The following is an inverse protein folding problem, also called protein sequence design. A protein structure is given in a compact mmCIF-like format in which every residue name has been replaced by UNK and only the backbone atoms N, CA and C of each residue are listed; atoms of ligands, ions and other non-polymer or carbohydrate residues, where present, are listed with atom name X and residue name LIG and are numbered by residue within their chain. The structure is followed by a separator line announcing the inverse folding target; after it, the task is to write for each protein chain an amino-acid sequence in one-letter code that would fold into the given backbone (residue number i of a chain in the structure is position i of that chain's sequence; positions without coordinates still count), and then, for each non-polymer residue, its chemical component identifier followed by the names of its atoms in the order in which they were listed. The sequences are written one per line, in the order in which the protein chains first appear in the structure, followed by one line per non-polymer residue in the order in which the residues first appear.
data_IF_474954030648
#
_entry.id   IF_474954030648
#
_cell.length_a   1.000
_cell.length_b   1.000
_cell.length_c   1.000
_cell.angle_alpha   90.00
_cell.angle_beta   90.00
_cell.angle_gamma   90.00
#
_symmetry.space_group_name_H-M   'P 1'
#
loop_
_entity.id
_entity.type
_entity.pdbx_description
1 polymer ?
#
# COMPACT_ATOMS: atom_id res chain seq x y z
N UNK A 1 -34.84 -12.08 11.12
CA UNK A 1 -34.35 -12.44 10.24
C UNK A 1 -33.29 -13.45 10.41
N UNK A 2 -33.66 -14.86 9.91
CA UNK A 2 -33.02 -16.01 10.82
C UNK A 2 -31.48 -16.15 10.85
N UNK A 3 -31.00 -16.33 11.93
CA UNK A 3 -29.26 -16.45 11.55
C UNK A 3 -28.40 -17.66 11.13
N UNK A 4 -28.68 -17.59 9.47
CA UNK A 4 -28.04 -18.94 9.01
C UNK A 4 -26.51 -18.98 9.97
N UNK A 5 -26.68 -20.70 10.36
CA UNK A 5 -25.32 -20.95 11.17
C UNK A 5 -24.40 -20.81 10.40
N UNK A 6 -23.07 -19.71 10.69
CA UNK A 6 -21.81 -19.95 10.34
C UNK A 6 -21.21 -21.08 9.87
N UNK A 7 -21.25 -21.84 8.65
CA UNK A 7 -20.45 -23.23 8.58
C UNK A 7 -21.75 -23.98 7.87
N UNK A 8 -22.76 -23.23 7.06
CA UNK A 8 -23.36 -24.59 6.64
C UNK A 8 -23.55 -24.33 4.74
N UNK A 9 -23.42 -24.54 4.17
CA UNK A 9 -23.60 -24.48 2.95
C UNK A 9 -24.18 -25.71 2.41
N UNK A 10 -25.66 -24.78 1.52
CA UNK A 10 -26.74 -25.57 1.03
C UNK A 10 -26.31 -26.61 -0.17
N UNK A 11 -25.61 -26.36 -0.47
CA UNK A 11 -24.73 -27.22 -1.72
C UNK A 11 -23.56 -28.30 -1.45
N UNK A 12 -23.29 -28.36 0.32
CA UNK A 12 -22.09 -29.26 0.57
C UNK A 12 -22.88 -30.17 1.83
N UNK A 13 -24.48 -30.82 1.38
CA UNK A 13 -25.06 -31.40 2.32
C UNK A 13 -24.55 -32.88 2.53
N UNK A 14 -24.17 -33.19 0.93
CA UNK A 14 -23.96 -34.67 0.99
C UNK A 14 -22.86 -34.84 0.71
N UNK A 15 -22.06 -33.78 0.33
CA UNK A 15 -20.59 -33.67 -0.02
C UNK A 15 -19.24 -34.50 0.71
N UNK A 16 -18.58 -35.42 0.33
CA UNK A 16 -17.80 -35.76 1.20
C UNK A 16 -16.57 -35.08 2.05
N UNK A 17 -16.65 -33.57 1.80
CA UNK A 17 -15.77 -32.67 2.43
C UNK A 17 -16.59 -31.69 3.32
N UNK A 18 -17.71 -32.01 3.46
CA UNK A 18 -18.25 -30.96 4.08
C UNK A 18 -17.86 -31.01 5.43
N UNK A 19 -17.61 -32.08 6.37
CA UNK A 19 -16.89 -32.20 7.65
C UNK A 19 -15.67 -30.87 7.70
N UNK A 20 -15.35 -31.08 6.69
CA UNK A 20 -13.23 -30.26 6.17
C UNK A 20 -13.70 -28.36 6.28
N UNK A 21 -14.92 -28.88 5.17
CA UNK A 21 -15.89 -27.43 4.94
C UNK A 21 -16.35 -26.39 6.21
N UNK A 22 -16.95 -27.54 6.68
CA UNK A 22 -17.92 -26.71 7.96
C UNK A 22 -16.51 -26.22 8.62
N UNK A 23 -15.89 -27.26 9.53
CA UNK A 23 -14.83 -26.81 10.72
C UNK A 23 -13.63 -25.28 9.65
N UNK A 24 -13.15 -24.98 8.74
CA UNK A 24 -12.82 -23.82 8.05
C UNK A 24 -13.88 -22.73 8.39
N UNK A 25 -15.27 -22.99 7.63
CA UNK A 25 -16.19 -22.03 8.07
C UNK A 25 -16.56 -21.38 9.39
N UNK A 26 -16.22 -22.57 9.99
CA UNK A 26 -16.17 -21.86 11.82
C UNK A 26 -15.32 -21.36 12.12
N UNK A 27 -14.09 -21.77 11.98
CA UNK A 27 -12.66 -21.25 11.89
C UNK A 27 -12.36 -19.86 11.18
N UNK A 28 -13.56 -18.94 10.14
CA UNK A 28 -13.92 -17.85 9.40
C UNK A 28 -12.80 -18.05 8.40
N UNK A 29 -11.97 -19.38 8.11
CA UNK A 29 -11.01 -18.86 7.29
C UNK A 29 -11.73 -19.14 5.71
N UNK A 30 -13.06 -19.48 5.68
CA UNK A 30 -13.57 -19.61 3.96
C UNK A 30 -15.16 -19.08 4.95
N UNK A 31 -15.43 -17.99 3.77
CA UNK A 31 -16.97 -17.50 4.13
C UNK A 31 -17.57 -18.10 2.98
N UNK A 32 -17.55 -18.44 2.20
CA UNK A 32 -18.62 -18.88 1.03
C UNK A 32 -18.87 -17.20 0.06
N UNK A 33 -19.90 -17.54 -1.23
CA UNK A 33 -20.38 -16.99 -1.88
C UNK A 33 -21.39 -15.59 -1.44
N UNK A 34 -21.86 -14.73 -2.07
CA UNK A 34 -22.85 -14.32 -1.62
C UNK A 34 -24.25 -14.45 -1.39
N UNK A 35 -24.41 -15.86 -2.88
CA UNK A 35 -25.54 -16.30 -3.23
C UNK A 35 -26.06 -17.56 -1.90
N UNK A 36 -25.02 -17.84 -0.64
CA UNK A 36 -25.13 -18.26 0.30
C UNK A 36 -24.09 -19.86 0.33
N UNK A 37 -24.02 -20.31 -0.97
CA UNK A 37 -23.21 -21.26 -1.72
C UNK A 37 -21.51 -21.76 -1.15
N UNK A 38 -21.15 -22.61 -1.09
CA UNK A 38 -19.53 -22.76 -0.96
C UNK A 38 -18.93 -23.08 -2.52
N UNK A 39 -19.51 -23.72 -3.83
CA UNK A 39 -19.47 -24.27 -4.73
C UNK A 39 -18.34 -25.45 -4.56
N UNK A 40 -18.28 -26.57 -4.05
CA UNK A 40 -17.10 -27.31 -3.37
C UNK A 40 -16.53 -28.20 -4.62
N UNK A 41 -17.18 -28.29 -5.96
CA UNK A 41 -16.32 -29.20 -7.19
C UNK A 41 -16.02 -28.01 -8.01
N UNK A 42 -16.25 -26.45 -8.01
CA UNK A 42 -15.36 -25.25 -8.76
C UNK A 42 -14.08 -25.61 -8.46
N UNK A 43 -13.33 -24.86 -9.25
CA UNK A 43 -11.44 -25.29 -8.81
C UNK A 43 -11.34 -23.72 -8.71
N UNK A 44 -10.74 -23.99 -7.88
CA UNK A 44 -10.40 -22.63 -7.10
C UNK A 44 -8.72 -21.93 -7.68
N UNK A 45 -9.05 -20.61 -7.41
CA UNK A 45 -7.76 -19.83 -8.03
C UNK A 45 -6.91 -19.70 -7.22
N UNK A 46 -5.16 -19.10 -7.19
CA UNK A 46 -4.31 -18.85 -6.70
C UNK A 46 -4.22 -17.91 -5.47
N UNK A 47 -5.38 -16.69 -5.73
CA UNK A 47 -5.89 -15.82 -5.00
C UNK A 47 -6.33 -16.48 -3.71
N UNK A 48 -7.84 -16.93 -4.43
CA UNK A 48 -8.41 -17.76 -2.85
C UNK A 48 -7.76 -18.92 -2.27
N UNK A 49 -6.48 -19.49 -2.77
CA UNK A 49 -5.51 -20.12 -1.71
C UNK A 49 -5.21 -19.86 -0.91
N UNK A 50 -4.43 -18.34 -1.48
CA UNK A 50 -3.98 -17.63 -0.36
C UNK A 50 -4.48 -16.35 0.31
N UNK A 51 -5.71 -16.44 0.15
CA UNK A 51 -6.57 -15.63 0.98
C UNK A 51 -6.82 -17.02 2.15
N UNK A 52 -7.38 -18.12 1.94
CA UNK A 52 -7.23 -19.03 2.93
C UNK A 52 -6.19 -19.13 3.67
N UNK A 53 -4.84 -19.63 3.44
CA UNK A 53 -3.94 -19.15 3.89
C UNK A 53 -3.45 -18.40 5.23
N UNK A 54 -3.35 -17.28 4.46
CA UNK A 54 -3.35 -15.70 5.63
C UNK A 54 -4.85 -15.69 6.57
N UNK A 55 -5.64 -16.40 6.16
CA UNK A 55 -6.67 -16.12 7.22
C UNK A 55 -6.45 -17.04 8.23
N UNK A 56 -5.88 -18.23 8.19
CA UNK A 56 -5.12 -19.37 8.67
C UNK A 56 -4.14 -18.87 9.92
N UNK A 57 -3.16 -17.83 9.23
CA UNK A 57 -2.26 -17.12 10.24
C UNK A 57 -2.84 -16.10 10.99
N UNK A 58 -4.11 -15.76 10.89
CA UNK A 58 -4.34 -14.59 11.20
C UNK A 58 -4.23 -13.09 10.76
N UNK A 59 -3.22 -13.22 9.88
CA UNK A 59 -2.87 -11.67 9.36
C UNK A 59 -3.40 -11.27 8.09
N UNK A 60 -3.67 -10.20 7.54
CA UNK A 60 -4.54 -9.91 6.38
C UNK A 60 -5.60 -9.68 7.08
N UNK A 61 -6.02 -9.51 8.20
CA UNK A 61 -6.93 -8.61 8.65
C UNK A 61 -8.01 -7.44 7.78
N UNK A 62 -9.38 -7.24 7.53
CA UNK A 62 -9.93 -5.65 7.28
C UNK A 62 -8.84 -4.50 8.02
N UNK A 63 -9.09 -4.37 9.31
CA UNK A 63 -8.50 -3.27 9.94
C UNK A 63 -6.63 -2.95 9.92
N UNK A 64 -6.18 -4.26 9.38
CA UNK A 64 -4.54 -4.33 8.94
C UNK A 64 -4.61 -3.73 7.73
N UNK A 65 -5.30 -3.93 6.63
CA UNK A 65 -5.02 -3.95 5.84
C UNK A 65 -5.77 -2.33 5.53
N UNK A 66 -6.35 -1.29 6.32
CA UNK A 66 -6.10 0.26 6.01
C UNK A 66 -4.74 0.86 6.64
N UNK A 67 -3.87 0.14 7.28
CA UNK A 67 -2.48 0.94 7.42
C UNK A 67 -1.31 0.14 7.25
N UNK A 68 -1.79 -1.06 6.24
CA UNK A 68 -0.71 -1.53 5.50
C UNK A 68 -0.49 -0.74 4.33
N UNK A 69 1.06 -0.15 3.87
CA UNK A 69 0.87 0.53 2.38
C UNK A 69 2.61 -0.44 2.44
N UNK A 70 2.11 -1.19 1.06
CA UNK A 70 3.33 -1.87 0.14
C UNK A 70 2.91 -1.29 -1.05
N UNK A 71 4.72 -1.70 -1.16
CA UNK A 71 4.74 -1.16 -2.85
C UNK A 71 5.31 -3.01 -3.14
N UNK A 72 4.44 -2.99 -4.61
CA UNK A 72 3.54 -4.06 -4.74
C UNK A 72 4.42 -4.29 -5.13
N UNK A 73 4.81 -6.17 -5.29
CA UNK A 73 5.73 -6.96 -5.57
C UNK A 73 5.08 -7.59 -6.98
N UNK A 74 4.56 -7.91 -7.10
CA UNK A 74 3.91 -8.29 -8.30
C UNK A 74 3.02 -7.01 -9.25
N UNK A 75 3.97 -7.19 -10.36
CA UNK A 75 3.66 -6.20 -11.59
C UNK A 75 1.82 -6.41 -12.22
N UNK A 76 1.47 -7.30 -11.95
CA UNK A 76 0.09 -7.56 -12.42
C UNK A 76 -1.05 -7.67 -11.46
N UNK A 77 -0.70 -6.84 -10.19
CA UNK A 77 -1.72 -6.85 -9.01
C UNK A 77 -2.10 -5.54 -8.15
N UNK A 78 -3.29 -4.88 -8.85
CA UNK A 78 -3.41 -3.21 -8.40
C UNK A 78 -3.69 -3.62 -6.93
N UNK A 79 -4.02 -2.41 -6.43
CA UNK A 79 -3.44 -2.58 -5.11
C UNK A 79 -5.12 -2.59 -4.36
N UNK A 80 -5.79 -2.03 -4.98
CA UNK A 80 -7.65 -2.40 -4.83
C UNK A 80 -7.88 -3.63 -5.09
N UNK A 81 -7.49 -4.60 -5.66
CA UNK A 81 -7.31 -6.58 -5.73
C UNK A 81 -7.66 -6.52 -4.39
N UNK A 82 -9.02 -7.38 -4.44
CA UNK A 82 -9.44 -8.09 -3.16
C UNK A 82 -8.37 -8.73 -2.12
N UNK A 83 -7.76 -9.39 -2.96
CA UNK A 83 -6.29 -10.38 -2.14
C UNK A 83 -5.36 -10.24 -2.12
N UNK A 84 -5.02 -8.46 -2.01
CA UNK A 84 -3.82 -7.78 -2.77
C UNK A 84 -2.74 -7.57 -1.28
N UNK A 85 -3.34 -7.58 -0.23
CA UNK A 85 -2.42 -7.93 1.25
C UNK A 85 -2.31 -9.01 1.28
N UNK A 86 -3.46 -9.90 1.12
CA UNK A 86 -2.81 -11.27 1.49
C UNK A 86 -1.67 -11.93 0.51
N UNK A 87 -1.91 -11.73 -0.63
CA UNK A 87 -0.84 -11.89 -1.81
C UNK A 87 0.69 -11.38 -1.24
N UNK A 88 0.67 -10.18 -0.59
CA UNK A 88 2.01 -9.38 -0.36
C UNK A 88 2.57 -10.13 1.29
N UNK A 89 2.10 -10.13 1.98
CA UNK A 89 1.82 -10.87 3.18
C UNK A 89 2.52 -12.30 2.80
N UNK A 90 1.76 -13.35 2.22
CA UNK A 90 2.32 -14.38 1.69
C UNK A 90 3.55 -14.61 0.84
N UNK A 91 3.30 -13.46 0.37
CA UNK A 91 4.94 -13.34 -0.63
C UNK A 91 5.87 -13.02 0.77
N UNK A 92 5.98 -12.41 1.33
CA UNK A 92 6.73 -11.62 2.82
C UNK A 92 7.82 -12.94 3.16
N UNK A 93 6.45 -13.91 4.18
CA UNK A 93 6.23 -14.84 4.65
C UNK A 93 7.49 -16.23 4.08
N UNK A 94 7.26 -15.85 2.36
CA UNK A 94 7.89 -16.95 1.88
C UNK A 94 6.91 -18.19 1.69
N UNK A 95 5.80 -18.38 1.84
CA UNK A 95 4.90 -18.49 1.20
C UNK A 95 4.39 -18.62 -0.08
N UNK A 96 5.02 -18.05 -1.03
CA UNK A 96 4.80 -18.23 -2.27
C UNK A 96 5.85 -19.00 -3.56
N UNK A 97 5.85 -20.16 -4.26
CA UNK A 97 6.53 -20.51 -5.44
C UNK A 97 7.62 -18.82 -5.39
N UNK A 98 9.00 -19.06 -5.55
CA UNK A 98 9.44 -18.36 -5.89
C UNK A 98 9.50 -18.09 -7.37
N UNK A 99 9.32 -18.94 -8.38
CA UNK A 99 8.52 -18.89 -9.57
C UNK A 99 7.37 -17.92 -9.97
N UNK A 100 6.54 -17.72 -9.16
CA UNK A 100 5.54 -16.88 -9.22
C UNK A 100 5.99 -15.45 -9.66
N UNK A 101 6.86 -15.13 -9.44
CA UNK A 101 7.67 -13.67 -9.96
C UNK A 101 8.34 -13.70 -11.46
N UNK A 102 8.29 -12.83 -12.58
CA UNK A 102 7.23 -11.53 -11.93
C UNK A 102 5.82 -11.32 -11.81
N UNK A 103 4.82 -12.80 -12.09
CA UNK A 103 3.57 -12.07 -12.54
C UNK A 103 2.97 -13.25 -11.69
N UNK A 104 2.14 -12.82 -10.53
CA UNK A 104 1.62 -13.56 -9.62
C UNK A 104 -0.09 -14.59 -10.28
N UNK A 105 -0.42 -13.87 -11.04
CA UNK A 105 -1.76 -14.39 -11.71
C UNK A 105 -2.72 -14.58 -11.25
N UNK A 106 -3.36 -13.49 -10.13
CA UNK A 106 -4.27 -14.18 -9.34
C UNK A 106 -5.50 -14.87 -9.78
N UNK A 107 -6.33 -14.74 -11.11
CA UNK A 107 -7.41 -15.61 -11.44
C UNK A 107 -6.89 -16.99 -11.77
N UNK A 108 -5.41 -17.16 -11.96
CA UNK A 108 -5.37 -18.62 -12.84
C UNK A 108 -5.29 -19.53 -11.43
N UNK A 109 -6.24 -20.85 -12.46
CA UNK A 109 -6.27 -21.90 -11.50
C UNK A 109 -5.16 -22.40 -10.42
N UNK A 110 -5.26 -23.10 -9.36
CA UNK A 110 -4.53 -23.62 -8.17
C UNK A 110 -3.88 -24.85 -8.65
N UNK A 111 -2.43 -25.31 -9.35
CA UNK A 111 -2.32 -26.53 -8.73
C UNK A 111 -2.25 -27.07 -7.76
N UNK A 112 -1.92 -28.77 -7.60
CA UNK A 112 -2.09 -29.43 -6.48
C UNK A 112 -0.33 -29.21 -5.89
N UNK A 113 0.40 -29.18 -6.73
CA UNK A 113 1.54 -29.12 -6.21
C UNK A 113 1.57 -27.84 -5.99
N UNK A 114 1.51 -26.51 -6.40
CA UNK A 114 1.96 -25.19 -6.13
C UNK A 114 0.94 -25.11 -4.51
N UNK A 115 -0.15 -25.67 -4.45
CA UNK A 115 -1.29 -25.80 -3.48
C UNK A 115 -0.25 -26.91 -1.81
N UNK A 116 -0.18 -27.55 -2.38
CA UNK A 116 0.96 -28.87 -1.54
C UNK A 116 2.13 -28.19 -0.61
N UNK A 117 2.99 -27.32 -1.96
CA UNK A 117 4.21 -26.59 -1.76
C UNK A 117 4.16 -25.41 -0.96
N UNK A 118 2.93 -24.41 -0.76
CA UNK A 118 2.92 -23.37 -0.16
C UNK A 118 1.54 -23.72 1.66
N UNK A 119 1.07 -25.40 1.56
CA UNK A 119 0.51 -25.36 2.49
C UNK A 119 2.22 -26.26 3.36
N UNK A 120 3.16 -26.71 2.82
CA UNK A 120 4.27 -27.24 3.49
C UNK A 120 4.75 -25.95 3.96
N UNK A 121 4.89 -24.85 3.33
CA UNK A 121 5.68 -23.72 3.75
C UNK A 121 5.24 -23.05 5.46
N UNK A 122 3.71 -22.70 4.90
CA UNK A 122 2.99 -22.52 6.11
C UNK A 122 3.08 -23.70 7.65
N UNK A 123 3.01 -24.88 7.22
CA UNK A 123 3.12 -25.87 8.40
C UNK A 123 5.13 -25.86 8.89
N UNK A 124 5.87 -25.27 8.29
CA UNK A 124 7.28 -25.26 8.57
C UNK A 124 7.45 -23.93 8.87
N UNK A 125 6.53 -22.73 8.89
CA UNK A 125 6.96 -21.34 9.30
C UNK A 125 7.32 -21.39 10.66
N UNK A 126 8.36 -20.99 10.82
CA UNK A 126 8.70 -20.58 12.48
C UNK A 126 8.02 -19.35 12.87
N UNK A 127 7.31 -19.59 14.02
CA UNK A 127 6.54 -18.47 14.90
C UNK A 127 7.27 -18.43 15.88
N UNK A 128 6.97 -17.07 16.44
CA UNK A 128 7.45 -17.26 18.34
C UNK A 128 6.41 -16.12 18.71
N UNK A 129 5.22 -17.18 19.89
CA UNK A 129 4.84 -16.33 20.10
C UNK A 129 5.23 -16.47 22.12
N UNK A 130 4.51 -15.05 22.47
CA UNK A 130 5.30 -15.12 24.16
C UNK A 130 4.67 -13.46 24.29
N UNK A 131 5.16 -13.02 25.38
CA UNK A 131 5.77 -11.45 25.96
C UNK A 131 6.54 -11.17 25.72
N UNK A 132 6.52 -9.39 25.00
CA UNK A 132 7.83 -8.62 25.65
C UNK A 132 8.05 -8.43 26.61
N UNK A 133 9.05 -8.60 26.82
CA UNK A 133 10.34 -8.35 28.34
C UNK A 133 10.66 -6.98 28.44
N UNK A 134 11.27 -6.71 26.90
CA UNK A 134 11.90 -5.73 27.12
C UNK A 134 11.84 -5.08 25.59
N UNK A 135 11.44 -3.46 25.42
CA UNK A 135 12.58 -3.33 24.21
C UNK A 135 12.98 -1.44 24.31
N UNK A 136 13.89 -2.33 24.19
CA UNK A 136 15.45 -0.98 24.64
C UNK A 136 15.03 0.59 23.41
N UNK A 137 15.00 1.76 23.98
CA UNK A 137 13.83 2.80 23.45
C UNK A 137 15.42 2.92 22.29
N UNK A 138 14.64 3.23 21.07
CA UNK A 138 16.06 3.50 19.87
C UNK A 138 16.54 2.67 19.10
N UNK A 139 16.09 0.88 19.75
CA UNK A 139 16.80 -0.38 19.30
C UNK A 139 15.83 -0.78 18.18
N UNK A 140 15.93 -1.17 17.41
CA UNK A 140 14.86 -2.57 16.39
C UNK A 140 15.47 -3.82 17.49
N UNK A 141 16.02 -3.46 18.50
CA UNK A 141 15.72 -5.32 19.33
C UNK A 141 14.58 -5.34 20.09
N UNK A 142 14.11 -6.71 20.15
CA UNK A 142 12.63 -7.24 21.02
C UNK A 142 13.19 -8.24 21.78
N UNK A 143 13.13 -7.98 22.93
CA UNK A 143 13.32 -9.42 23.97
C UNK A 143 12.10 -9.94 24.74
N UNK A 144 11.57 -10.79 24.16
CA UNK A 144 10.38 -11.99 23.74
C UNK A 144 10.57 -13.16 24.81
N UNK A 145 9.85 -13.31 25.92
CA UNK A 145 9.79 -14.62 26.71
C UNK A 145 8.90 -15.52 25.99
N UNK A 146 8.96 -16.71 25.39
CA UNK A 146 7.80 -17.12 24.68
C UNK A 146 7.44 -17.78 25.59
N UNK A 147 6.10 -18.75 24.92
CA UNK A 147 5.27 -19.40 25.64
C UNK A 147 5.74 -20.55 26.15
N UNK A 148 6.78 -21.19 24.78
CA UNK A 148 7.46 -22.16 25.27
C UNK A 148 8.69 -22.04 24.65
N UNK A 149 10.05 -22.38 25.54
CA UNK A 149 11.43 -21.73 25.13
C UNK A 149 11.75 -21.79 26.65
N UNK A 150 13.18 -21.16 25.56
CA UNK A 150 14.06 -19.95 26.11
C UNK A 150 13.72 -18.31 25.81
N UNK A 151 13.67 -17.71 27.14
CA UNK A 151 14.49 -15.63 26.91
C UNK A 151 14.89 -15.37 24.95
N UNK A 152 14.44 -15.00 24.27
CA UNK A 152 15.18 -14.64 23.16
C UNK A 152 15.31 -13.54 22.45
N UNK A 153 16.00 -12.84 22.11
CA UNK A 153 16.39 -11.38 21.67
C UNK A 153 16.30 -11.35 19.67
N UNK A 154 15.28 -11.04 19.58
CA UNK A 154 14.57 -10.61 17.95
C UNK A 154 15.02 -9.43 17.43
N UNK A 155 16.03 -9.57 16.33
CA UNK A 155 16.21 -7.26 15.51
C UNK A 155 15.15 -7.84 14.33
N UNK A 156 14.47 -7.07 14.71
CA UNK A 156 12.91 -6.11 13.82
C UNK A 156 14.22 -5.77 12.65
N UNK A 157 13.83 -5.96 11.36
CA UNK A 157 14.52 -5.13 10.35
C UNK A 157 13.18 -4.27 9.67
N UNK A 158 13.93 -2.85 9.49
CA UNK A 158 13.51 -2.35 9.22
C UNK A 158 12.01 -2.30 8.31
N UNK A 159 12.36 -3.26 7.19
CA UNK A 159 11.02 -3.73 6.46
C UNK A 159 10.03 -4.60 7.07
N UNK A 160 10.41 -4.90 8.21
CA UNK A 160 9.52 -5.59 8.77
C UNK A 160 8.04 -5.13 9.25
N UNK A 161 6.88 -5.31 8.65
CA UNK A 161 5.41 -5.63 9.09
C UNK A 161 5.11 -5.07 10.52
N UNK A 162 5.11 -4.56 11.10
CA UNK A 162 5.24 -4.59 12.93
C UNK A 162 3.45 -3.81 13.32
N UNK A 163 2.34 -4.89 13.97
CA UNK A 163 0.77 -4.49 14.35
C UNK A 163 1.10 -4.35 15.73
N UNK A 164 0.46 -3.30 16.35
CA UNK A 164 0.22 -3.15 17.25
C UNK A 164 -1.46 -2.92 17.75
N UNK A 165 -2.22 -4.18 18.62
CA UNK A 165 -3.63 -3.73 18.49
C UNK A 165 -4.27 -3.12 17.01
N UNK A 166 -3.87 -4.46 16.31
CA UNK A 166 -4.16 -4.49 14.24
C UNK A 166 -3.71 -2.99 13.52
N UNK A 167 -3.05 -2.31 14.05
CA UNK A 167 -3.01 -1.21 13.56
C UNK A 167 -0.90 -1.02 13.48
N UNK A 168 -0.56 -0.45 11.84
CA UNK A 168 0.62 -0.66 11.61
C UNK A 168 1.11 -0.08 12.47
N UNK A 169 2.72 -0.43 12.97
CA UNK A 169 3.54 0.69 13.41
C UNK A 169 4.81 0.18 13.61
N UNK A 170 5.82 0.88 14.35
CA UNK A 170 7.36 0.67 14.14
C UNK A 170 7.40 -0.71 15.29
N UNK A 171 8.87 -1.57 15.31
CA UNK A 171 9.53 -2.19 16.44
C UNK A 171 9.42 -0.99 17.64
N UNK A 172 9.97 -0.56 17.60
CA UNK A 172 10.48 0.95 18.77
C UNK A 172 8.81 1.21 19.92
N UNK A 173 7.60 1.23 19.12
CA UNK A 173 6.13 1.63 19.53
C UNK A 173 5.77 0.19 20.12
N UNK A 174 6.05 -0.79 20.01
CA UNK A 174 5.83 -1.76 21.03
C UNK A 174 5.99 -1.98 22.72
N UNK A 175 4.89 -2.65 23.49
CA UNK A 175 5.12 -2.18 24.71
C UNK A 175 5.73 -3.54 25.65
N UNK A 176 5.93 -3.20 26.23
CA UNK A 176 6.78 -4.14 27.35
C UNK A 176 5.12 -4.89 27.59
N UNK A 177 5.22 -6.04 28.45
CA UNK A 177 3.72 -6.95 28.63
C UNK A 177 3.16 -7.26 27.65
N UNK A 178 2.60 -6.33 26.36
CA UNK A 178 2.06 -7.08 25.10
C UNK A 178 2.09 -8.69 24.68
N UNK A 179 1.34 -9.18 24.62
CA UNK A 179 1.21 -10.81 23.59
C UNK A 179 1.79 -10.46 22.31
N UNK A 180 2.76 -10.76 22.01
CA UNK A 180 3.51 -10.99 20.71
C UNK A 180 3.61 -11.93 19.92
N UNK A 181 3.32 -12.29 18.77
CA UNK A 181 3.50 -13.22 17.84
C UNK A 181 4.68 -12.61 16.56
N UNK A 182 5.80 -13.25 16.63
CA UNK A 182 6.79 -13.21 15.22
C UNK A 182 6.70 -13.94 14.86
N UNK A 183 6.49 -13.16 13.42
CA UNK A 183 6.40 -14.53 12.41
C UNK A 183 7.78 -14.34 11.12
N UNK A 184 8.58 -15.36 11.13
CA UNK A 184 10.18 -15.59 10.39
C UNK A 184 9.61 -15.68 8.71
N UNK A 185 10.20 -15.20 8.10
CA UNK A 185 10.60 -15.53 6.35
C UNK A 185 11.53 -16.69 6.81
N UNK A 186 11.24 -16.91 5.35
CA UNK A 186 12.66 -18.35 4.53
C UNK A 186 14.08 -18.57 4.91
N UNK A 187 14.54 -17.08 5.14
CA UNK A 187 15.33 -16.94 5.59
C UNK A 187 15.84 -16.70 7.37
N UNK A 188 14.90 -16.75 8.08
CA UNK A 188 14.78 -17.15 9.42
C UNK A 188 14.67 -15.74 10.22
N UNK A 189 14.00 -14.35 8.88
CA UNK A 189 14.35 -12.94 9.66
C UNK A 189 12.58 -13.06 9.97
N UNK A 190 12.35 -11.91 11.34
CA UNK A 190 11.46 -11.45 11.27
C UNK A 190 10.78 -10.75 10.37
N UNK A 191 9.51 -11.09 9.45
CA UNK A 191 8.67 -10.60 8.58
C UNK A 191 7.82 -9.87 9.20
N UNK A 192 7.01 -10.47 10.21
CA UNK A 192 5.35 -9.75 10.61
C UNK A 192 5.60 -10.20 11.95
N UNK A 193 5.33 -8.76 12.57
CA UNK A 193 5.31 -8.90 13.99
C UNK A 193 3.89 -8.84 14.90
N UNK A 194 3.30 -8.81 15.51
CA UNK A 194 1.63 -8.99 16.18
C UNK A 194 1.97 -8.84 17.02
N UNK A 195 1.52 -7.49 17.99
CA UNK A 195 1.27 -7.46 19.35
C UNK A 195 -0.13 -6.92 19.77
N UNK A 196 -0.50 -7.39 20.94
CA UNK A 196 -1.43 -6.89 21.51
C UNK A 196 -1.46 -6.88 23.17
N UNK A 197 -2.44 -5.85 23.28
CA UNK A 197 -1.99 -5.17 24.57
C UNK A 197 -3.19 -3.88 25.48
N UNK A 198 -3.10 -3.46 25.91
CA UNK A 198 -3.63 -2.35 26.61
C UNK A 198 -3.64 -1.20 25.74
N UNK A 199 -5.10 -1.19 25.03
CA UNK A 199 -5.32 -0.27 23.90
C UNK A 199 -4.84 1.12 24.75
N UNK A 200 -4.16 1.92 23.95
CA UNK A 200 -3.74 3.48 24.46
C UNK A 200 -4.50 4.46 23.72
N UNK A 201 -3.93 5.74 23.33
CA UNK A 201 -4.65 6.49 22.46
C UNK A 201 -3.90 6.90 21.27
N UNK A 202 -2.43 6.36 21.25
CA UNK A 202 -2.14 6.12 19.64
C UNK A 202 -2.99 4.82 18.76
N UNK A 203 -3.17 3.60 19.37
CA UNK A 203 -4.11 2.72 18.80
C UNK A 203 -5.51 3.17 18.75
N UNK A 204 -6.03 4.08 19.34
CA UNK A 204 -7.68 5.17 19.36
C UNK A 204 -7.29 5.53 17.89
N UNK A 205 -6.41 6.29 17.81
CA UNK A 205 -6.22 7.27 16.69
C UNK A 205 -6.13 6.89 15.53
N UNK A 206 -5.55 5.76 15.55
CA UNK A 206 -4.60 5.17 14.31
C UNK A 206 -5.82 3.85 13.99
N UNK A 207 -6.97 3.95 14.80
CA UNK A 207 -7.83 2.57 14.29
C UNK A 207 -8.58 4.22 13.67
N UNK A 208 -9.22 5.19 14.37
CA UNK A 208 -10.30 6.34 13.54
C UNK A 208 -9.69 6.62 12.04
N UNK A 209 -8.28 6.59 12.36
CA UNK A 209 -7.53 6.88 10.60
C UNK A 209 -8.09 5.82 10.13
N UNK A 210 -7.64 4.79 10.58
CA UNK A 210 -7.75 3.48 9.70
C UNK A 210 -9.24 3.50 9.12
N UNK A 211 -10.46 3.43 10.27
CA UNK A 211 -12.30 3.58 10.18
C UNK A 211 -12.57 4.26 8.78
N UNK A 212 -11.60 5.20 8.45
CA UNK A 212 -11.91 6.78 7.57
C UNK A 212 -10.73 6.20 6.34
N UNK A 213 -10.29 4.94 6.04
CA UNK A 213 -9.37 4.87 5.22
C UNK A 213 -8.13 6.02 5.19
N UNK A 214 -7.75 6.18 5.39
CA UNK A 214 -6.62 6.76 5.72
C UNK A 214 -6.85 8.80 5.32
N UNK A 215 -7.82 8.96 5.33
CA UNK A 215 -8.71 10.52 4.92
C UNK A 215 -8.15 11.10 5.64
N UNK A 216 -8.04 10.88 7.16
CA UNK A 216 -7.93 12.12 8.54
C UNK A 216 -6.49 11.45 8.78
N UNK A 217 -5.26 11.93 9.20
CA UNK A 217 -4.67 11.43 9.88
C UNK A 217 -4.89 11.25 11.61
N UNK A 218 -3.90 10.47 12.20
CA UNK A 218 -3.97 10.31 13.61
C UNK A 218 -3.76 11.85 14.06
N UNK A 219 -3.14 12.56 14.12
CA UNK A 219 -2.96 14.04 14.27
C UNK A 219 -3.65 14.92 14.14
N UNK A 220 -4.67 14.77 12.48
CA UNK A 220 -5.65 15.66 12.62
C UNK A 220 -6.99 15.21 13.50
N UNK A 221 -7.24 13.75 13.50
CA UNK A 221 -8.13 13.44 14.73
C UNK A 221 -7.81 13.91 15.79
N UNK A 222 -6.77 13.79 16.37
CA UNK A 222 -6.27 14.59 17.32
C UNK A 222 -6.58 16.05 17.91
N UNK A 223 -6.35 16.91 16.80
CA UNK A 223 -6.51 18.00 16.85
C UNK A 223 -8.30 18.25 16.61
N UNK A 224 -8.67 17.21 15.48
CA UNK A 224 -10.07 17.57 16.17
C UNK A 224 -10.98 17.35 17.63
N UNK A 225 -10.72 16.03 18.04
CA UNK A 225 -11.03 15.98 19.71
C UNK A 225 -10.89 17.10 20.50
N UNK A 226 -9.67 17.65 20.23
CA UNK A 226 -9.16 18.82 20.58
C UNK A 226 -9.97 20.38 20.42
N UNK A 227 -10.40 20.41 19.48
CA UNK A 227 -11.50 21.39 18.96
C UNK A 227 -10.35 22.45 18.23
N UNK A 228 -9.30 21.70 17.78
CA UNK A 228 -8.36 22.87 16.94
C UNK A 228 -8.19 22.47 15.79
N UNK A 229 -9.32 23.67 15.24
CA UNK A 229 -9.79 23.95 13.72
C UNK A 229 -9.36 24.10 12.97
N UNK A 230 -8.13 25.22 13.37
CA UNK A 230 -7.10 25.80 12.97
C UNK A 230 -6.29 25.14 12.75
N UNK A 231 -5.19 24.43 13.42
CA UNK A 231 -4.41 23.15 13.52
C UNK A 231 -4.53 21.96 11.89
N UNK A 232 -6.28 21.52 12.32
CA UNK A 232 -6.58 20.75 11.48
C UNK A 232 -6.36 21.37 9.92
N UNK A 233 -7.03 22.67 9.65
CA UNK A 233 -7.15 23.44 8.42
C UNK A 233 -5.68 23.51 7.84
N UNK A 234 -4.75 23.74 8.63
CA UNK A 234 -3.31 23.59 8.42
C UNK A 234 -2.47 22.64 8.17
N UNK A 235 -2.86 21.07 8.49
CA UNK A 235 -2.34 20.04 8.79
C UNK A 235 -2.94 19.30 6.96
N UNK A 236 -4.07 20.07 6.48
CA UNK A 236 -4.80 19.21 5.67
C UNK A 236 -4.07 20.29 4.18
N UNK A 237 -4.38 21.52 4.87
CA UNK A 237 -3.25 22.24 3.56
C UNK A 237 -2.09 22.18 2.94
N UNK A 238 -1.11 21.36 4.27
CA UNK A 238 0.26 20.69 3.81
C UNK A 238 0.09 19.74 3.11
N UNK A 239 -0.70 18.84 3.71
CA UNK A 239 -0.99 17.07 3.16
C UNK A 239 -1.55 17.48 1.42
N UNK A 240 -2.45 18.45 1.15
CA UNK A 240 -2.57 18.48 -0.57
C UNK A 240 -1.63 19.18 -0.70
N UNK A 241 -0.99 20.25 -0.17
CA UNK A 241 0.43 20.68 -0.95
C UNK A 241 1.02 19.62 -1.54
N UNK A 242 1.40 18.67 -0.55
CA UNK A 242 2.46 17.61 -0.81
C UNK A 242 1.96 16.70 -1.67
N UNK A 243 0.59 16.51 -1.37
CA UNK A 243 0.07 15.64 -2.90
C UNK A 243 -0.28 16.44 -4.12
N UNK A 244 -0.46 17.67 -4.28
CA UNK A 244 -0.46 18.39 -5.83
C UNK A 244 1.32 18.28 -5.95
N UNK A 245 2.12 18.55 -5.50
CA UNK A 245 3.51 18.05 -5.72
C UNK A 245 3.78 17.01 -6.67
N UNK A 246 3.34 16.01 -5.91
CA UNK A 246 3.43 14.11 -6.19
C UNK A 246 2.61 14.20 -7.84
N UNK A 247 1.38 15.35 -7.97
CA UNK A 247 1.00 14.55 -9.46
C UNK A 247 1.65 15.50 -10.58
N UNK A 248 2.85 15.71 -9.58
CA UNK A 248 3.85 16.58 -10.76
C UNK A 248 3.62 18.41 -11.15
N UNK A 249 2.62 19.10 -10.24
CA UNK A 249 3.15 20.63 -10.23
C UNK A 249 4.20 21.17 -9.17
N UNK A 250 4.80 22.19 -10.18
CA UNK A 250 5.56 23.34 -8.96
C UNK A 250 5.40 23.09 -7.71
N UNK A 251 6.41 23.80 -6.78
CA UNK A 251 5.84 24.53 -5.57
C UNK A 251 5.22 26.10 -5.61
N UNK A 252 5.18 26.74 -7.22
CA UNK A 252 4.35 27.97 -7.34
C UNK A 252 2.35 27.44 -7.97
N UNK A 253 2.72 26.24 -8.20
CA UNK A 253 0.92 25.69 -9.19
C UNK A 253 0.35 25.66 -7.86
N UNK A 254 1.18 24.84 -7.04
CA UNK A 254 0.58 23.81 -5.85
C UNK A 254 0.04 25.28 -4.68
N UNK A 255 0.92 26.17 -4.31
CA UNK A 255 0.69 27.28 -4.05
C UNK A 255 -0.60 28.02 -3.96
N UNK A 256 -0.52 28.71 -5.48
CA UNK A 256 -1.68 29.44 -6.16
C UNK A 256 -2.69 28.70 -6.01
N UNK A 257 -3.07 27.21 -6.28
CA UNK A 257 -4.45 26.66 -6.23
C UNK A 257 -4.73 26.53 -4.71
N UNK A 258 -3.80 26.71 -3.61
CA UNK A 258 -4.36 26.68 -2.05
C UNK A 258 -4.69 27.87 -1.82
N UNK A 259 -4.31 28.73 -2.26
CA UNK A 259 -4.84 29.93 -1.74
C UNK A 259 -5.87 30.76 -2.96
N UNK A 260 -6.12 29.47 -3.81
CA UNK A 260 -6.98 30.55 -5.16
C UNK A 260 -6.71 31.60 -5.65
N UNK A 261 -4.94 31.33 -6.13
CA UNK A 261 -5.00 32.35 -6.98
C UNK A 261 -4.76 32.20 -8.39
N UNK A 262 -6.13 32.29 -8.95
CA UNK A 262 -6.36 31.85 -10.68
C UNK A 262 -5.63 32.51 -11.54
N UNK A 263 -5.38 33.64 -11.47
CA UNK A 263 -4.99 34.56 -12.28
C UNK A 263 -3.36 34.35 -12.42
N UNK A 264 -2.28 34.07 -11.24
CA UNK A 264 -0.82 34.20 -11.01
C UNK A 264 -1.06 32.49 -11.60
N UNK A 265 -1.84 31.76 -11.05
CA UNK A 265 -1.65 30.02 -11.85
C UNK A 265 -1.73 30.51 -13.37
N UNK A 266 -2.53 30.79 -14.03
CA UNK A 266 -2.66 31.43 -15.57
C UNK A 266 -1.22 31.25 -15.57
N UNK A 267 -0.62 32.49 -15.54
CA UNK A 267 0.40 33.26 -15.78
C UNK A 267 1.50 31.77 -15.90
N UNK A 268 1.68 31.53 -14.78
CA UNK A 268 3.03 30.66 -14.53
C UNK A 268 2.91 29.09 -15.10
N UNK A 269 1.65 29.07 -15.30
CA UNK A 269 1.02 27.75 -15.80
C UNK A 269 1.47 27.82 -17.69
N UNK A 270 0.88 28.79 -18.05
CA UNK A 270 1.50 29.25 -19.84
C UNK A 270 3.02 29.20 -19.65
N UNK A 271 3.19 29.77 -18.82
CA UNK A 271 4.94 29.85 -18.88
C UNK A 271 5.54 28.79 -18.91
N UNK A 272 5.02 27.73 -17.82
CA UNK A 272 5.85 26.70 -18.06
C UNK A 272 5.35 25.41 -19.17
N UNK A 273 4.05 26.10 -19.65
CA UNK A 273 3.59 25.02 -21.47
C UNK A 273 4.50 26.02 -22.21
N UNK A 274 4.83 27.02 -22.29
CA UNK A 274 5.50 27.36 -23.05
C UNK A 274 7.25 27.16 -22.89
N UNK A 275 7.48 27.13 -22.49
CA UNK A 275 9.15 26.19 -21.91
C UNK A 275 8.84 24.88 -22.37
N UNK A 276 7.80 23.90 -22.12
CA UNK A 276 7.90 22.45 -22.98
C UNK A 276 6.97 22.56 -24.07
N UNK A 277 6.65 23.69 -24.79
CA UNK A 277 6.48 23.61 -26.20
C UNK A 277 7.94 23.94 -27.01
N UNK A 278 8.58 24.80 -26.30
CA UNK A 278 10.21 25.15 -26.61
C UNK A 278 11.21 24.54 -26.61
N UNK A 279 10.78 23.38 -26.00
CA UNK A 279 11.95 22.07 -25.80
C UNK A 279 11.11 21.18 -26.94
N UNK A 280 9.77 20.81 -26.98
CA UNK A 280 9.76 19.91 -27.65
C UNK A 280 9.51 20.18 -28.91
N UNK A 281 9.33 21.53 -29.44
CA UNK A 281 9.59 21.45 -31.15
C UNK A 281 11.12 22.51 -31.63
N UNK A 282 11.43 22.57 -30.41
CA UNK A 282 12.94 23.10 -30.83
C UNK A 282 12.78 24.79 -31.83
N UNK A 283 12.34 25.04 -30.83
CA UNK A 283 11.64 26.56 -31.08
C UNK A 283 12.23 27.42 -30.01
N UNK A 284 12.03 29.15 -30.13
CA UNK A 284 11.69 29.61 -28.62
C UNK A 284 11.15 30.01 -27.82
N UNK A 285 11.51 30.43 -26.38
CA UNK A 285 10.05 30.20 -25.83
C UNK A 285 8.78 31.45 -25.96
N UNK A 286 9.82 32.42 -26.51
CA UNK A 286 8.43 33.87 -26.65
C UNK A 286 8.03 32.94 -28.23
N UNK A 287 8.75 32.39 -29.51
CA UNK A 287 7.31 32.08 -30.31
C UNK A 287 6.36 31.00 -29.28
N UNK A 288 7.15 29.91 -28.95
CA UNK A 288 6.22 29.53 -27.89
C UNK A 288 4.75 30.18 -26.99
N UNK A 289 5.08 30.69 -26.66
CA UNK A 289 4.37 31.92 -26.10
C UNK A 289 3.42 32.73 -26.57
N UNK A 290 3.88 33.23 -27.49
CA UNK A 290 3.15 33.93 -28.57
C UNK A 290 1.50 33.02 -29.81
N UNK A 291 2.13 31.74 -29.61
CA UNK A 291 1.20 30.66 -30.50
C UNK A 291 0.44 30.00 -29.30
N UNK A 292 0.84 30.13 -27.81
CA UNK A 292 -0.30 29.85 -26.95
C UNK A 292 -1.09 31.28 -26.63
N UNK A 293 -0.75 32.02 -26.78
CA UNK A 293 -1.63 33.33 -26.54
C UNK A 293 -2.12 33.84 -28.15
N UNK A 294 -2.17 33.12 -29.17
CA UNK A 294 -2.48 33.08 -30.38
C UNK A 294 -2.74 34.67 -30.74
N UNK A 295 -1.29 35.02 -30.78
CA UNK A 295 -0.73 36.13 -30.91
C UNK A 295 -0.35 35.70 -32.47
N UNK A 296 -1.23 36.37 -33.48
CA UNK A 296 -0.75 36.61 -35.16
C UNK A 296 0.46 37.81 -35.15
N UNK A 297 0.57 38.66 -34.70
CA UNK A 297 1.52 39.36 -34.90
C UNK A 297 2.94 39.04 -34.32
N UNK A 298 2.57 38.76 -32.94
CA UNK A 298 3.92 38.24 -32.41
C UNK A 298 4.70 37.13 -33.32
N UNK A 299 3.73 35.51 -33.43
CA UNK A 299 4.17 34.85 -33.87
C UNK A 299 4.87 34.76 -35.12
N UNK A 300 4.38 35.91 -36.25
CA UNK A 300 5.12 36.60 -37.48
C UNK A 300 6.57 37.00 -36.96
N UNK A 301 6.49 37.80 -35.78
CA UNK A 301 8.00 38.64 -35.97
C UNK A 301 8.90 37.31 -35.07
N UNK A 302 8.39 36.85 -34.18
CA UNK A 302 9.58 35.50 -33.45
C UNK A 302 9.77 34.66 -34.37
N UNK A 303 8.60 34.05 -35.41
CA UNK A 303 8.89 33.14 -36.35
C UNK A 303 10.22 33.53 -37.47
N UNK A 304 10.09 34.94 -37.69
CA UNK A 304 11.41 35.84 -38.92
C UNK A 304 12.49 35.29 -38.22
N UNK A 305 12.67 35.80 -36.65
CA UNK A 305 14.09 35.86 -36.30
C UNK A 305 14.67 34.52 -36.21
N UNK A 306 13.97 33.11 -35.46
CA UNK A 306 13.87 31.81 -35.16
C UNK A 306 14.32 31.12 -36.79
N UNK A 307 13.66 31.83 -37.94
CA UNK A 307 14.22 31.56 -39.15
C UNK A 307 15.71 31.84 -39.91
N UNK A 308 15.56 33.23 -39.12
CA UNK A 308 16.79 33.59 -39.37
C UNK A 308 18.02 33.07 -38.82
N UNK A 309 18.22 33.05 -37.90
CA UNK A 309 19.08 32.09 -36.61
C UNK A 309 19.44 30.78 -37.55
N UNK A 310 17.95 29.98 -37.44
CA UNK A 310 18.17 28.54 -38.16
C UNK A 310 19.03 28.68 -39.46
N UNK A 311 18.81 29.49 -40.76
CA UNK A 311 19.43 29.72 -41.91
C UNK A 311 21.07 30.29 -41.54
N UNK A 312 21.10 31.25 -40.64
CA UNK A 312 22.66 31.36 -40.30
C UNK A 312 23.41 30.07 -39.79
N UNK A 313 22.67 29.70 -38.59
CA UNK A 313 23.47 28.63 -38.05
C UNK A 313 23.59 27.36 -38.97
N UNK A 314 22.66 27.44 -40.10
CA UNK A 314 22.84 26.65 -41.38
C UNK A 314 24.41 27.05 -42.37
N UNK A 315 24.11 28.35 -42.58
CA UNK A 315 25.35 28.70 -43.28
C UNK A 315 26.80 28.90 -43.04
N UNK A 316 26.56 28.89 -41.45
CA UNK A 316 28.35 28.87 -40.38
C UNK A 316 28.61 27.79 -39.91
N UNK A 317 27.44 26.79 -40.12
CA UNK A 317 27.97 25.37 -40.09
C UNK A 317 28.39 24.13 -41.27
N UNK A 318 28.11 24.74 -41.90
CA UNK A 318 28.77 24.52 -43.27
C UNK A 318 30.39 25.17 -44.02
N UNK A 319 30.59 25.84 -43.31
CA UNK A 319 32.24 26.56 -43.34
C UNK A 319 33.18 25.93 -42.58
N UNK A 320 33.07 25.00 -42.01
CA UNK A 320 33.85 24.34 -40.75
C UNK A 320 34.24 22.49 -40.90
N UNK A 321 33.41 22.42 -42.04
CA UNK A 321 33.99 20.90 -43.09
C UNK A 321 35.34 20.98 -43.75
#
# INVERSE_FOLDING_TARGET
QASNKKGQFPDTKEHWAKAYISALADNQIITGYPDGTFKPEAPITRAEIVAMLTRLLKIGSAEEQYTMDFVPSFPDLEKDYWAFHQIELAFRLGILPGYFQPEFRPSRLASRADTAWMIEQLLNLNTVRGKILDNPTGSNLLTVEPDEGEIQIAFVPPEAIVFRNNITTTAQELIKSDQVTIFFNRNNEPAIIKSFGDVNKNDLLGRLSAMVKGRLSSEQISSILAGDWEQVKESIKGELYNQLLQVGLTPEEAESILVQDWAYLDTIGRDRLSAALSSYLGITKDLSRAILDRDFARIKEYAKIELAAIALEKLLGQGLM
#
